data_IF_236210025519
#
_entry.id   IF_236210025519
#
_cell.length_a   1.000
_cell.length_b   1.000
_cell.length_c   1.000
_cell.angle_alpha   90.00
_cell.angle_beta   90.00
_cell.angle_gamma   90.00
#
_symmetry.space_group_name_H-M   'P 1'
#
loop_
_entity.id
_entity.type
_entity.pdbx_description
1 polymer ?
#
# COMPACT_ATOMS: atom_id res chain seq x y z
N UNK A 1 -20.96 18.42 -28.55
CA UNK A 1 -19.63 17.64 -28.08
C UNK A 1 -19.62 18.18 -26.58
N UNK A 2 -20.51 18.89 -25.88
CA UNK A 2 -20.42 19.47 -24.43
C UNK A 2 -20.66 18.45 -23.00
N UNK A 3 -21.01 17.46 -23.66
CA UNK A 3 -21.64 16.41 -22.96
C UNK A 3 -20.38 15.71 -22.06
N UNK A 4 -19.25 15.31 -23.06
CA UNK A 4 -18.58 14.60 -22.70
C UNK A 4 -17.10 14.98 -22.12
N UNK A 5 -16.83 16.38 -22.59
CA UNK A 5 -16.02 17.21 -21.85
C UNK A 5 -16.67 17.54 -20.36
N UNK A 6 -18.05 17.80 -19.83
CA UNK A 6 -18.61 18.34 -18.71
C UNK A 6 -18.89 16.92 -18.14
N UNK A 7 -18.10 15.70 -18.58
CA UNK A 7 -18.53 14.15 -17.76
C UNK A 7 -16.79 13.83 -17.32
N UNK A 8 -15.90 14.09 -18.08
CA UNK A 8 -14.53 13.65 -17.67
C UNK A 8 -13.98 13.92 -16.43
N UNK A 9 -14.84 15.60 -15.65
CA UNK A 9 -13.72 15.76 -14.79
C UNK A 9 -14.58 15.40 -13.42
N UNK A 10 -15.80 14.83 -13.46
CA UNK A 10 -16.35 13.87 -12.52
C UNK A 10 -15.51 12.02 -12.50
N UNK A 11 -15.56 12.11 -13.86
CA UNK A 11 -14.62 10.46 -13.94
C UNK A 11 -13.54 10.50 -13.28
N UNK A 12 -12.85 11.74 -13.88
CA UNK A 12 -11.48 11.75 -13.63
C UNK A 12 -10.91 11.67 -11.43
N UNK A 13 -12.37 12.55 -11.27
CA UNK A 13 -12.71 12.55 -9.87
C UNK A 13 -12.86 11.41 -9.06
N UNK A 14 -13.81 10.61 -9.80
CA UNK A 14 -14.20 9.26 -9.17
C UNK A 14 -13.29 8.14 -9.17
N UNK A 15 -12.50 8.37 -10.18
CA UNK A 15 -10.98 7.43 -9.97
C UNK A 15 -10.18 7.57 -9.52
N UNK A 16 -9.78 8.68 -8.93
CA UNK A 16 -8.69 9.28 -8.17
C UNK A 16 -9.52 8.83 -6.93
N UNK A 17 -10.57 9.49 -6.26
CA UNK A 17 -11.14 8.75 -5.05
C UNK A 17 -11.03 7.08 -4.93
N UNK A 18 -11.48 6.64 -6.06
CA UNK A 18 -11.63 5.22 -5.55
C UNK A 18 -9.91 4.35 -5.41
N UNK A 19 -9.37 5.12 -6.37
CA UNK A 19 -7.87 4.66 -6.10
C UNK A 19 -7.15 5.36 -4.83
N UNK A 20 -7.13 6.26 -4.26
CA UNK A 20 -6.84 6.93 -3.21
C UNK A 20 -7.49 5.77 -1.80
N UNK A 21 -8.60 5.76 -1.46
CA UNK A 21 -9.37 4.60 -0.59
C UNK A 21 -8.68 3.40 -0.89
N UNK A 22 -8.69 2.66 -1.70
CA UNK A 22 -8.37 1.71 -2.10
C UNK A 22 -6.79 1.58 -1.88
N UNK A 23 -5.95 2.59 -2.21
CA UNK A 23 -4.63 2.12 -1.84
C UNK A 23 -4.17 2.80 -0.13
N UNK A 24 -5.02 3.54 0.45
CA UNK A 24 -5.13 3.91 1.99
C UNK A 24 -5.53 2.55 2.51
N UNK A 25 -6.84 1.78 2.26
CA UNK A 25 -6.66 0.73 2.86
C UNK A 25 -6.01 -0.53 2.98
N UNK A 26 -5.22 -0.61 1.82
CA UNK A 26 -4.02 -1.67 1.88
C UNK A 26 -2.70 -1.36 2.02
N UNK A 27 -2.44 -0.23 2.44
CA UNK A 27 -1.33 0.32 2.90
C UNK A 27 -1.39 0.35 4.13
N UNK A 28 -2.53 0.45 4.84
CA UNK A 28 -3.09 0.39 6.72
C UNK A 28 -3.11 -1.09 6.82
N UNK A 29 -3.60 -1.92 6.25
CA UNK A 29 -3.93 -3.37 6.34
C UNK A 29 -1.98 -3.87 6.54
N UNK A 30 -1.75 -3.45 5.39
CA UNK A 30 0.25 -3.43 4.87
C UNK A 30 0.70 -3.02 6.49
N UNK A 31 0.41 -1.83 6.49
CA UNK A 31 1.22 -1.30 8.33
C UNK A 31 0.81 -2.59 9.21
N UNK A 32 -0.65 -2.81 9.47
CA UNK A 32 -0.87 -3.50 10.46
C UNK A 32 0.11 -5.25 10.74
N UNK A 33 -0.12 -5.80 9.17
CA UNK A 33 0.92 -6.80 8.91
C UNK A 33 2.03 -7.31 9.54
N UNK A 34 3.03 -5.61 8.70
CA UNK A 34 4.35 -5.47 8.98
C UNK A 34 4.29 -5.28 10.58
N UNK A 35 3.68 -4.60 11.45
CA UNK A 35 3.90 -4.36 12.76
C UNK A 35 3.59 -5.63 13.36
N UNK A 36 2.74 -6.21 12.94
CA UNK A 36 2.51 -7.96 13.85
C UNK A 36 3.53 -8.75 13.29
N UNK A 37 4.23 -8.81 12.40
CA UNK A 37 5.20 -9.97 11.93
C UNK A 37 6.07 -9.95 12.65
N UNK A 38 6.84 -11.43 13.15
CA UNK A 38 8.08 -11.26 13.81
C UNK A 38 9.40 -10.58 13.23
N UNK A 39 10.58 -10.37 13.25
CA UNK A 39 11.44 -9.25 12.78
C UNK A 39 12.46 -10.68 12.03
N UNK A 40 12.21 -11.73 12.77
CA UNK A 40 12.98 -12.66 12.17
C UNK A 40 12.79 -13.16 10.92
N UNK A 41 11.85 -13.24 10.37
CA UNK A 41 11.17 -13.05 9.13
C UNK A 41 11.59 -12.41 8.26
N UNK A 42 11.81 -11.31 8.30
CA UNK A 42 12.13 -10.28 7.41
C UNK A 42 13.95 -10.15 7.19
N UNK A 43 14.21 -10.74 8.46
CA UNK A 43 15.44 -10.80 8.27
C UNK A 43 16.10 -12.38 7.22
N UNK A 44 15.06 -13.30 7.03
CA UNK A 44 15.47 -14.66 6.12
C UNK A 44 15.15 -14.38 5.09
N UNK A 45 14.50 -13.23 4.50
CA UNK A 45 14.44 -12.70 3.45
C UNK A 45 14.83 -11.14 2.71
N UNK A 46 16.26 -11.29 3.48
CA UNK A 46 17.29 -10.38 3.51
C UNK A 46 16.13 -8.57 3.27
N UNK A 47 15.70 -8.59 4.09
CA UNK A 47 14.89 -7.11 4.81
C UNK A 47 14.54 -6.91 5.86
N UNK A 48 14.73 -5.41 6.26
CA UNK A 48 14.45 -5.15 7.77
C UNK A 48 13.17 -4.98 7.84
N UNK A 49 12.48 -4.85 8.82
CA UNK A 49 11.18 -5.02 9.37
C UNK A 49 11.23 -3.69 9.48
N UNK A 50 12.02 -2.82 9.76
CA UNK A 50 11.53 -1.18 10.31
C UNK A 50 11.79 -0.23 9.24
N UNK A 51 12.20 -0.77 8.11
CA UNK A 51 12.07 -0.14 6.51
C UNK A 51 10.42 -0.39 6.06
N UNK A 52 10.39 -1.80 6.24
CA UNK A 52 8.88 -1.89 6.05
C UNK A 52 7.62 -1.38 6.39
N UNK A 53 7.93 -1.34 8.11
CA UNK A 53 6.85 -0.51 8.50
C UNK A 53 7.21 0.76 8.38
N UNK A 54 7.79 2.15 7.91
CA UNK A 54 8.28 3.13 7.47
C UNK A 54 7.79 3.49 6.39
N UNK A 55 8.00 2.08 5.58
CA UNK A 55 7.75 2.47 3.97
C UNK A 55 5.84 2.26 3.68
N UNK A 56 5.81 1.55 4.54
CA UNK A 56 4.01 1.24 4.65
C UNK A 56 3.41 2.54 5.51
N UNK A 57 3.94 2.68 6.58
CA UNK A 57 3.16 4.22 7.52
C UNK A 57 3.62 5.27 6.36
N UNK A 58 5.00 5.68 5.40
CA UNK A 58 4.93 6.51 4.52
C UNK A 58 3.59 6.69 3.61
N UNK A 59 3.73 5.07 3.25
CA UNK A 59 2.63 5.09 1.75
C UNK A 59 0.79 5.59 2.84
N UNK A 60 0.60 4.88 4.18
CA UNK A 60 -0.39 5.49 4.70
C UNK A 60 -1.09 6.56 4.56
N UNK A 61 0.46 7.63 4.99
CA UNK A 61 0.26 9.04 5.24
C UNK A 61 0.16 9.79 3.94
N UNK A 62 0.82 8.84 3.37
CA UNK A 62 0.90 9.69 2.13
C UNK A 62 -0.58 9.51 1.14
N UNK A 63 -0.82 8.41 0.94
CA UNK A 63 -2.61 8.18 0.64
C UNK A 63 -3.80 8.98 1.63
N UNK A 64 -3.38 9.09 2.83
CA UNK A 64 -4.45 10.07 3.57
C UNK A 64 -4.08 11.22 3.01
N UNK A 65 -2.90 12.01 3.14
CA UNK A 65 -2.64 13.28 2.71
C UNK A 65 -3.43 13.52 1.19
N UNK A 66 -3.38 12.90 0.73
CA UNK A 66 -3.97 12.77 -0.55
C UNK A 66 -5.48 12.63 -1.18
N UNK A 67 -6.53 12.08 -0.04
CA UNK A 67 -7.52 12.26 0.12
C UNK A 67 -7.87 13.91 1.06
N UNK A 68 -7.56 14.50 1.71
CA UNK A 68 -7.62 15.74 2.39
C UNK A 68 -7.06 17.08 1.22
N UNK A 69 -6.29 16.48 0.39
CA UNK A 69 -5.53 17.73 -0.41
C UNK A 69 -6.22 16.91 -2.18
N UNK A 70 -7.34 16.43 -2.18
CA UNK A 70 -7.17 15.79 -3.72
C UNK A 70 -6.29 16.72 -5.36
N UNK A 71 -6.43 18.17 -4.82
CA UNK A 71 -5.62 18.86 -6.13
C UNK A 71 -4.08 18.99 -5.91
N UNK A 72 -3.74 18.75 -4.83
CA UNK A 72 -2.22 19.50 -4.83
C UNK A 72 -1.18 18.29 -5.44
N UNK A 73 -1.49 17.13 -5.32
CA UNK A 73 -0.55 16.11 -5.99
C UNK A 73 -1.20 14.48 -5.54
N UNK A 74 -1.22 13.75 -7.22
CA UNK A 74 -1.41 12.29 -7.14
C UNK A 74 -0.63 11.71 -6.17
N UNK A 75 -0.32 11.83 -4.84
CA UNK A 75 0.72 11.66 -4.04
C UNK A 75 -0.02 9.93 -3.98
N UNK A 76 -1.09 9.46 -3.89
CA UNK A 76 -1.71 7.89 -3.49
C UNK A 76 -0.95 7.78 -4.47
N UNK A 77 -0.52 7.68 -5.85
CA UNK A 77 0.61 6.97 -6.69
C UNK A 77 2.52 6.36 -5.92
N UNK A 78 2.75 7.54 -5.28
CA UNK A 78 3.69 6.61 -4.47
C UNK A 78 3.34 5.60 -3.35
N UNK A 79 2.07 6.23 -2.78
CA UNK A 79 1.79 4.85 -2.23
C UNK A 79 1.47 3.70 -2.50
N UNK A 80 0.48 3.98 -4.17
CA UNK A 80 0.68 2.88 -4.78
C UNK A 80 1.19 1.48 -4.84
N UNK A 81 2.68 2.27 -5.63
CA UNK A 81 4.08 1.84 -5.34
C UNK A 81 4.21 1.24 -4.32
N UNK A 82 4.53 1.22 -3.12
CA UNK A 82 5.27 1.08 -2.15
C UNK A 82 4.22 -0.24 -1.69
N UNK A 83 2.99 0.23 -1.63
CA UNK A 83 1.75 -0.85 -1.52
C UNK A 83 2.27 -1.98 -1.92
N UNK A 84 2.09 -1.68 -3.83
CA UNK A 84 2.32 -2.80 -4.55
C UNK A 84 3.25 -3.54 -4.49
N UNK A 85 4.99 -3.27 -4.11
CA UNK A 85 5.87 -3.87 -3.59
C UNK A 85 5.52 -4.73 -2.26
N UNK A 86 4.74 -4.12 -1.35
CA UNK A 86 4.58 -4.83 -0.29
C UNK A 86 3.34 -6.33 -0.18
N UNK A 87 2.95 -5.57 -1.02
CA UNK A 87 1.79 -7.04 -1.13
C UNK A 87 1.84 -7.96 -2.69
N UNK A 88 2.68 -7.51 -3.18
CA UNK A 88 3.11 -8.70 -4.34
C UNK A 88 3.94 -9.61 -4.10
N UNK A 89 5.09 -8.96 -3.78
CA UNK A 89 6.60 -9.36 -3.09
C UNK A 89 6.83 -9.75 -1.83
N UNK A 90 7.68 -8.83 -0.72
CA UNK A 90 7.42 -9.12 0.49
C UNK A 90 6.68 -9.76 1.22
N UNK A 91 5.20 -9.97 1.48
CA UNK A 91 4.13 -10.35 1.90
C UNK A 91 4.13 -12.05 1.64
N UNK A 92 4.11 -11.97 0.04
CA UNK A 92 4.34 -13.49 -0.20
C UNK A 92 5.45 -14.26 0.27
N UNK A 93 6.69 -13.36 0.24
CA UNK A 93 8.31 -14.22 0.90
C UNK A 93 8.10 -14.32 2.22
N UNK A 94 7.45 -13.03 2.69
CA UNK A 94 7.12 -13.67 4.46
C UNK A 94 6.38 -14.48 5.04
N UNK A 95 5.61 -15.06 4.10
CA UNK A 95 4.20 -15.97 4.29
C UNK A 95 5.31 -17.80 3.65
N UNK A 96 5.46 -17.00 2.83
CA UNK A 96 6.32 -18.83 2.44
C UNK A 96 7.49 -19.21 3.53
N UNK A 97 8.19 -17.90 4.27
CA UNK A 97 9.07 -18.24 5.49
C UNK A 97 8.36 -18.66 6.59
N UNK A 98 7.38 -17.86 7.09
CA UNK A 98 6.59 -18.56 8.19
C UNK A 98 5.80 -20.22 7.94
N UNK A 99 5.12 -19.97 7.14
CA UNK A 99 4.72 -21.38 6.49
C UNK A 99 5.90 -22.76 6.70
N UNK A 100 7.05 -22.40 6.23
CA UNK A 100 7.92 -23.46 6.44
C UNK A 100 7.86 -23.59 7.49
N UNK A 101 8.13 -22.21 8.33
CA UNK A 101 8.71 -22.57 9.91
C UNK A 101 7.48 -23.86 10.88
N UNK A 102 6.91 -23.50 10.58
CA UNK A 102 5.81 -24.60 11.03
C UNK A 102 5.55 -26.15 10.91
N UNK A 103 6.42 -26.41 10.35
CA UNK A 103 6.11 -28.20 10.40
C UNK A 103 5.39 -28.83 9.95
N UNK A 104 4.42 -28.15 8.75
CA UNK A 104 3.52 -28.89 8.18
C UNK A 104 4.10 -29.41 6.67
N UNK A 105 4.96 -30.71 6.71
CA UNK A 105 4.66 -31.83 5.80
C UNK A 105 3.17 -32.56 4.69
#
# INVERSE_FOLDING_TARGET
MDSVFSTLPWVYYGVNLFATIAVLGLAVFGLVTVAMTRDDAFLVIDRQKQNWLMLTGGAAVAAGLSLLMPTVMMLWVIAAVIVGIYWQDVRPAIRDVLDNSSGSW
#
